data_IF_921332983841
#
_entry.id   IF_921332983841
#
_cell.length_a   1.000
_cell.length_b   1.000
_cell.length_c   1.000
_cell.angle_alpha   90.00
_cell.angle_beta   90.00
_cell.angle_gamma   90.00
#
_symmetry.space_group_name_H-M   'P 1'
#
loop_
_entity.id
_entity.type
_entity.pdbx_description
1 polymer ?
#
# COMPACT_ATOMS: atom_id res chain seq x y z
N UNK A 1 12.72 0.23 -4.36
CA UNK A 1 12.57 -0.88 -5.01
C UNK A 1 12.84 -1.10 -6.64
N UNK A 2 14.01 -0.15 -7.11
CA UNK A 2 14.08 -0.37 -8.56
C UNK A 2 15.38 0.05 -9.11
N UNK A 3 16.28 -0.28 -8.53
CA UNK A 3 18.06 0.34 -8.89
C UNK A 3 18.70 0.31 -10.43
N UNK A 4 18.29 -0.30 -10.63
CA UNK A 4 18.57 -0.47 -12.62
C UNK A 4 17.66 -0.22 -13.55
N UNK A 5 16.91 -1.07 -13.47
CA UNK A 5 15.54 -1.20 -14.47
C UNK A 5 14.46 -0.39 -13.86
N UNK A 6 14.46 0.45 -13.56
CA UNK A 6 13.38 1.14 -13.40
C UNK A 6 12.16 1.56 -13.96
N UNK A 7 12.92 2.01 -15.11
CA UNK A 7 12.06 2.75 -16.24
C UNK A 7 11.27 1.73 -16.68
N UNK A 8 11.79 0.25 -16.75
CA UNK A 8 10.97 -0.54 -17.38
C UNK A 8 10.36 -1.41 -16.38
N UNK A 9 10.51 -1.52 -15.39
CA UNK A 9 9.65 -2.30 -14.35
C UNK A 9 9.03 -1.51 -13.29
N UNK A 10 8.87 0.26 -13.75
CA UNK A 10 8.15 0.88 -13.26
C UNK A 10 6.65 0.48 -13.77
N UNK A 11 6.15 0.57 -14.78
CA UNK A 11 4.89 0.68 -15.39
C UNK A 11 4.37 -1.28 -15.21
N UNK A 12 4.86 -1.96 -15.04
CA UNK A 12 4.25 -3.26 -14.69
C UNK A 12 3.89 -3.48 -13.14
N UNK A 13 4.98 -2.96 -12.07
CA UNK A 13 4.38 -2.65 -10.93
C UNK A 13 3.65 -1.51 -10.53
N UNK A 14 3.47 -0.48 -11.64
CA UNK A 14 2.50 0.54 -10.88
C UNK A 14 0.96 -0.25 -11.35
N UNK A 15 1.06 -1.39 -12.58
CA UNK A 15 -0.27 -2.10 -12.98
C UNK A 15 -0.70 -3.11 -12.30
N UNK A 16 0.12 -3.52 -11.08
CA UNK A 16 -0.33 -4.71 -10.54
C UNK A 16 -0.17 -3.84 -8.87
N UNK A 17 -0.02 -2.58 -8.79
CA UNK A 17 -0.21 -2.01 -7.54
C UNK A 17 -1.84 -1.94 -7.32
N UNK A 18 -2.66 -1.97 -7.77
CA UNK A 18 -4.18 -1.75 -7.69
C UNK A 18 -4.67 -2.84 -6.76
N UNK A 19 -3.89 -3.98 -7.71
CA UNK A 19 -4.97 -5.46 -6.96
C UNK A 19 -4.01 -5.68 -5.53
N UNK A 20 -2.73 -5.31 -5.45
CA UNK A 20 -1.80 -5.45 -3.97
C UNK A 20 -2.19 -4.48 -3.53
N UNK A 21 -2.82 -3.32 -3.37
CA UNK A 21 -3.80 -2.27 -2.39
C UNK A 21 -4.68 -3.00 -1.97
N UNK A 22 -5.75 -3.53 -2.79
CA UNK A 22 -7.03 -4.05 -2.16
C UNK A 22 -6.34 -5.36 -1.59
N UNK A 23 -5.46 -5.94 -1.76
CA UNK A 23 -5.42 -7.39 -0.95
C UNK A 23 -5.21 -6.48 1.31
N UNK A 24 -4.31 -5.52 0.82
CA UNK A 24 -4.14 -5.25 2.20
C UNK A 24 -5.56 -4.24 2.73
N UNK A 25 -6.81 -3.39 1.88
CA UNK A 25 -7.55 -3.25 2.38
C UNK A 25 -8.32 -4.33 2.87
N UNK A 26 -8.51 -5.14 1.91
CA UNK A 26 -9.77 -6.42 2.28
C UNK A 26 -9.31 -6.95 3.29
N UNK A 27 -7.92 -7.46 3.67
CA UNK A 27 -7.17 -7.31 4.87
C UNK A 27 -7.45 -6.80 6.34
N UNK A 28 -7.20 -5.69 5.63
CA UNK A 28 -7.60 -4.82 6.80
C UNK A 28 -9.08 -4.54 7.41
N UNK A 29 -10.24 -4.87 6.30
CA UNK A 29 -10.95 -4.91 6.82
C UNK A 29 -11.95 -4.02 7.92
N UNK A 30 -12.29 -4.95 9.17
CA UNK A 30 -12.68 -4.61 9.77
C UNK A 30 -11.69 -4.39 11.63
N UNK A 31 -10.51 -4.93 11.18
CA UNK A 31 -9.59 -4.81 12.09
C UNK A 31 -9.20 -3.67 12.05
N UNK A 32 -8.76 -2.86 13.47
CA UNK A 32 -8.53 -1.80 14.12
C UNK A 32 -6.63 -1.30 13.22
N UNK A 33 -6.27 -2.11 13.15
CA UNK A 33 -4.46 -2.77 12.59
C UNK A 33 -4.40 -3.52 12.29
N UNK A 34 -3.28 -4.12 11.53
CA UNK A 34 -2.70 -5.22 10.75
C UNK A 34 -2.45 -6.18 11.52
N UNK A 35 -2.13 -5.77 12.88
CA UNK A 35 -1.23 -6.73 13.88
C UNK A 35 -2.53 -7.09 14.89
N UNK A 36 -3.74 -6.52 14.88
CA UNK A 36 -4.77 -6.82 15.80
C UNK A 36 -4.92 -5.55 16.25
N UNK A 37 -5.65 -5.48 17.85
CA UNK A 37 -6.50 -4.57 18.14
C UNK A 37 -5.79 -3.52 18.49
N UNK A 38 -4.71 -3.78 18.81
CA UNK A 38 -3.79 -2.87 19.33
C UNK A 38 -2.20 -2.80 17.94
N UNK A 39 -1.71 -1.14 18.31
CA UNK A 39 -0.95 -0.93 17.19
C UNK A 39 0.47 -1.83 17.38
N UNK A 40 0.97 -2.04 16.86
CA UNK A 40 2.47 -2.55 17.14
C UNK A 40 3.32 -2.23 15.73
N UNK A 41 4.27 -2.62 15.91
CA UNK A 41 5.64 -2.33 14.98
C UNK A 41 5.72 -2.82 13.46
N UNK A 42 4.54 -3.39 13.28
CA UNK A 42 3.98 -4.24 11.90
C UNK A 42 3.29 -2.96 11.08
N UNK A 43 2.43 -2.20 12.06
CA UNK A 43 1.87 -1.36 11.81
C UNK A 43 2.25 0.08 11.15
N UNK A 44 3.86 0.12 11.56
CA UNK A 44 4.83 1.13 11.24
C UNK A 44 5.19 0.81 9.49
N UNK A 45 5.66 -0.17 9.95
CA UNK A 45 6.61 -0.74 8.75
C UNK A 45 5.44 -0.61 7.13
N UNK A 46 3.77 -1.36 7.72
CA UNK A 46 3.10 -0.96 6.54
C UNK A 46 2.53 0.51 6.19
N UNK A 47 2.38 1.65 7.38
CA UNK A 47 2.64 3.02 7.38
C UNK A 47 3.76 3.58 6.05
N UNK A 48 4.96 2.83 6.30
CA UNK A 48 6.16 3.92 6.34
C UNK A 48 5.70 2.96 4.28
N UNK A 49 5.67 1.77 4.27
CA UNK A 49 5.19 0.94 2.82
C UNK A 49 4.02 1.71 1.81
N UNK A 50 3.19 2.12 2.62
CA UNK A 50 2.25 2.99 2.16
C UNK A 50 3.01 4.65 1.58
N UNK A 51 3.57 4.96 2.48
CA UNK A 51 4.43 6.32 1.96
C UNK A 51 4.87 6.82 0.99
N UNK A 52 5.51 5.14 1.12
CA UNK A 52 6.35 5.34 -0.40
C UNK A 52 6.02 4.80 -1.63
N UNK A 53 4.39 4.27 -1.85
CA UNK A 53 3.75 4.23 -2.40
C UNK A 53 2.78 5.62 -2.91
N UNK A 54 2.71 6.42 -1.76
CA UNK A 54 1.90 7.87 -2.24
C UNK A 54 3.34 8.18 -2.81
N UNK A 55 3.95 8.22 -2.24
CA UNK A 55 5.38 9.21 -3.23
C UNK A 55 5.71 8.66 -5.09
N UNK A 56 5.66 7.42 -5.12
CA UNK A 56 5.49 6.78 -6.46
C UNK A 56 4.02 7.25 -7.24
N UNK A 57 3.52 7.10 -6.64
CA UNK A 57 1.74 7.16 -7.49
C UNK A 57 0.82 7.77 -6.38
N UNK A 58 0.43 9.33 -6.26
CA UNK A 58 0.44 9.82 -5.54
C UNK A 58 -1.62 9.68 -5.32
N UNK A 59 -1.83 9.25 -6.11
CA UNK A 59 -3.89 8.58 -6.36
C UNK A 59 -3.79 7.41 -5.85
N UNK A 60 -2.85 6.66 -5.74
CA UNK A 60 -2.89 5.25 -5.71
C UNK A 60 -3.70 4.50 -4.31
N UNK A 61 -4.07 5.43 -3.55
CA UNK A 61 -5.06 5.49 -2.24
C UNK A 61 -6.44 6.12 -2.33
N UNK A 62 -6.66 7.16 -3.10
CA UNK A 62 -7.83 7.53 -3.25
C UNK A 62 -8.98 6.36 -2.84
N UNK A 63 -9.13 5.71 -3.59
CA UNK A 63 -10.32 4.74 -3.89
C UNK A 63 -10.68 4.11 -2.03
N UNK A 64 -9.76 4.22 -0.95
CA UNK A 64 -9.94 4.02 0.28
C UNK A 64 -10.29 5.08 1.23
N UNK A 65 -9.92 6.08 0.81
CA UNK A 65 -10.25 7.14 2.09
C UNK A 65 -12.03 7.61 1.55
N UNK A 66 -12.56 7.11 0.54
CA UNK A 66 -14.04 7.30 0.42
C UNK A 66 -15.17 6.76 1.07
N UNK A 67 -14.35 5.07 1.99
CA UNK A 67 -15.16 4.35 2.17
C UNK A 67 -15.20 4.11 3.88
N UNK A 68 -14.49 5.07 4.61
CA UNK A 68 -14.59 5.32 6.10
C UNK A 68 -15.74 6.41 6.72
#
# INVERSE_FOLDING_TARGET
LCYMDFDVRKQPYLDALPDVLKQFSDFLGTHTWFAGDNISFVDFLLYELFDQHLQLAPDCLKEYYANR
#
